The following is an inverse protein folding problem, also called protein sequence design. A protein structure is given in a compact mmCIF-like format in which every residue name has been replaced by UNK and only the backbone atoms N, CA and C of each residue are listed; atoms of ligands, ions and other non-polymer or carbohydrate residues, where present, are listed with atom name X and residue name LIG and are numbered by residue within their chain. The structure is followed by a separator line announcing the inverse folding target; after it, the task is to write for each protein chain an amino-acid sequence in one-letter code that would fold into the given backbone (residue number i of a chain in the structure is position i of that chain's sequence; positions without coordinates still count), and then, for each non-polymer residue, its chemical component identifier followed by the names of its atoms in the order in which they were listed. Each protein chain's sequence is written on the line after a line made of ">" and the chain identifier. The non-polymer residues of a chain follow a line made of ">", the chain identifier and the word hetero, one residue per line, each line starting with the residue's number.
data_IF_887246586474
#
_entry.id   IF_887246586474
#
_cell.length_a   1.000
_cell.length_b   1.000
_cell.length_c   1.000
_cell.angle_alpha   90.00
_cell.angle_beta   90.00
_cell.angle_gamma   90.00
#
_symmetry.space_group_name_H-M   'P 1'
#
loop_
_entity.id
_entity.type
_entity.pdbx_description
1 polymer ?
#
# COMPACT_ATOMS: atom_id res chain seq x y z
N UNK A 1 -29.54 3.77 29.88
CA UNK A 1 -29.77 4.65 28.53
C UNK A 1 -28.55 3.51 28.23
N UNK A 2 -28.44 2.93 27.10
CA UNK A 2 -27.40 2.70 25.79
C UNK A 2 -27.00 3.57 25.35
N UNK A 3 -25.24 3.85 25.65
CA UNK A 3 -24.45 4.86 25.32
C UNK A 3 -24.74 4.81 23.49
N UNK A 4 -24.81 5.97 23.25
CA UNK A 4 -25.02 5.95 21.51
C UNK A 4 -23.66 6.11 21.15
N UNK A 5 -23.53 5.14 20.60
CA UNK A 5 -22.42 3.98 19.89
C UNK A 5 -22.04 5.37 18.78
N UNK A 6 -20.71 5.27 18.23
CA UNK A 6 -20.67 6.37 17.35
C UNK A 6 -20.28 5.01 15.74
N UNK A 7 -21.52 4.57 14.90
CA UNK A 7 -21.24 3.56 14.16
C UNK A 7 -20.25 3.79 13.19
N UNK A 8 -19.37 5.01 13.14
CA UNK A 8 -17.75 4.46 12.20
C UNK A 8 -17.11 4.96 13.88
N UNK A 9 -15.75 4.27 14.21
CA UNK A 9 -15.39 4.43 15.45
C UNK A 9 -13.74 5.91 14.85
N UNK A 10 -13.56 6.39 15.60
CA UNK A 10 -12.25 7.57 15.79
C UNK A 10 -11.31 7.16 15.11
N UNK A 11 -10.69 7.63 14.07
CA UNK A 11 -9.64 7.22 13.22
C UNK A 11 -9.64 6.75 11.93
N UNK A 12 -10.96 5.80 12.01
CA UNK A 12 -11.44 5.28 10.85
C UNK A 12 -12.10 5.81 9.71
N UNK A 13 -11.78 5.27 8.95
CA UNK A 13 -12.08 6.01 7.13
C UNK A 13 -13.28 5.13 7.09
N UNK A 14 -14.25 5.75 6.12
CA UNK A 14 -15.58 4.54 5.92
C UNK A 14 -15.00 3.72 5.13
N UNK A 15 -14.42 3.97 3.97
CA UNK A 15 -13.34 2.67 4.10
C UNK A 15 -12.13 2.44 4.98
N UNK A 16 -11.66 1.24 5.54
CA UNK A 16 -10.38 0.52 5.41
C UNK A 16 -10.19 -0.46 5.37
N UNK A 17 -8.88 -0.58 4.89
CA UNK A 17 -8.41 -1.76 4.34
C UNK A 17 -7.95 -2.54 5.12
N UNK A 18 -7.91 -3.83 4.76
CA UNK A 18 -7.39 -5.30 5.54
C UNK A 18 -6.36 -5.62 4.12
N UNK A 19 -5.52 -6.30 5.63
CA UNK A 19 -4.45 -6.97 4.58
C UNK A 19 -3.95 -8.25 4.99
N UNK A 20 -4.57 -9.32 4.50
CA UNK A 20 -4.01 -11.00 4.41
C UNK A 20 -2.94 -10.97 4.21
N UNK A 21 -1.55 -11.29 4.78
CA UNK A 21 -0.49 -11.87 5.08
C UNK A 21 -0.43 -13.46 5.16
N UNK A 22 0.78 -14.07 5.33
CA UNK A 22 1.10 -14.92 5.86
C UNK A 22 1.69 -15.07 7.21
N UNK A 23 1.90 -14.14 7.45
CA UNK A 23 3.42 -13.45 8.53
C UNK A 23 3.22 -12.19 9.36
N UNK A 24 1.51 -12.07 10.06
CA UNK A 24 1.38 -10.83 10.16
C UNK A 24 2.39 -9.67 10.98
N UNK A 25 3.01 -10.60 12.24
CA UNK A 25 3.56 -10.08 13.08
C UNK A 25 5.02 -9.62 12.67
N UNK A 26 5.89 -10.14 11.35
CA UNK A 26 6.49 -9.67 10.58
C UNK A 26 6.08 -8.41 9.47
N UNK A 27 4.94 -8.62 9.07
CA UNK A 27 4.38 -7.72 8.47
C UNK A 27 4.49 -6.29 8.91
N UNK A 28 4.17 -6.26 10.48
CA UNK A 28 3.88 -5.14 11.55
C UNK A 28 5.28 -4.86 11.44
N UNK A 29 6.26 -5.15 11.79
CA UNK A 29 7.67 -4.89 11.97
C UNK A 29 8.10 -4.06 10.96
N UNK A 30 8.00 -4.89 9.52
CA UNK A 30 8.04 -4.29 7.99
C UNK A 30 7.52 -3.05 7.93
N UNK A 31 5.94 -2.68 7.89
CA UNK A 31 5.45 -1.59 8.15
C UNK A 31 5.79 0.01 9.20
N UNK A 32 6.29 -0.86 10.17
CA UNK A 32 7.27 0.69 10.88
C UNK A 32 8.30 0.76 10.31
N UNK A 33 9.23 -0.27 9.87
CA UNK A 33 10.47 0.17 9.61
C UNK A 33 10.23 0.80 8.14
N UNK A 34 9.68 0.59 7.24
CA UNK A 34 10.03 1.23 5.76
C UNK A 34 8.65 2.16 6.05
N UNK A 35 7.01 2.36 6.71
CA UNK A 35 6.44 3.41 6.54
C UNK A 35 5.96 3.83 7.72
N UNK A 36 7.09 3.94 8.83
CA UNK A 36 7.18 4.48 9.93
C UNK A 36 5.56 4.28 10.80
N UNK A 37 5.23 2.96 10.18
CA UNK A 37 3.79 2.47 10.67
C UNK A 37 3.95 2.29 12.08
N UNK A 38 2.35 2.99 13.33
CA UNK A 38 2.56 2.60 14.33
C UNK A 38 1.13 1.36 14.65
N UNK A 39 1.46 0.51 15.84
CA UNK A 39 0.97 -0.69 16.35
C UNK A 39 0.15 -0.01 17.07
N UNK A 40 -1.45 0.08 16.96
CA UNK A 40 -2.32 0.27 17.55
C UNK A 40 -2.91 -0.71 18.54
N UNK A 41 -3.05 -2.02 17.95
CA UNK A 41 -3.43 -3.02 18.75
C UNK A 41 -2.72 -4.16 17.86
N UNK A 42 -3.41 -5.74 18.98
CA UNK A 42 -2.56 -6.97 18.04
C UNK A 42 -3.80 -7.83 18.93
N UNK A 43 -4.29 -8.66 18.23
CA UNK A 43 -5.12 -9.88 18.80
C UNK A 43 -4.44 -11.15 18.43
N UNK A 44 -3.76 -11.92 18.89
CA UNK A 44 -2.63 -12.93 18.45
C UNK A 44 -4.18 -14.02 18.59
N UNK A 45 -4.23 -15.16 18.12
CA UNK A 45 -4.74 -16.50 18.52
C UNK A 45 -4.12 -17.17 19.10
N UNK A 46 -4.24 -18.43 19.97
CA UNK A 46 -3.47 -19.94 21.07
C UNK A 46 -2.30 -20.00 20.30
N UNK A 47 -2.37 -20.34 18.67
CA UNK A 47 -1.13 -20.68 17.98
C UNK A 47 -0.26 -19.53 17.43
N UNK A 48 -0.34 -18.44 18.00
CA UNK A 48 0.78 -17.27 17.89
C UNK A 48 0.50 -16.54 16.52
N UNK A 49 -0.30 -16.55 15.62
CA UNK A 49 -0.71 -16.32 14.39
C UNK A 49 -1.59 -14.81 14.88
N UNK A 50 -1.90 -14.27 14.37
CA UNK A 50 -2.27 -12.38 14.40
C UNK A 50 -3.42 -13.01 13.61
N UNK A 51 -5.13 -13.04 14.58
CA UNK A 51 -6.29 -13.24 13.86
C UNK A 51 -6.39 -11.94 13.68
N UNK A 52 -6.16 -10.56 13.81
CA UNK A 52 -6.44 -8.79 14.32
C UNK A 52 -5.68 -8.34 14.67
N UNK A 53 -4.95 -7.39 13.59
CA UNK A 53 -3.97 -6.07 14.37
C UNK A 53 -4.41 -4.84 13.22
N UNK A 54 -3.72 -3.73 14.20
CA UNK A 54 -4.27 -2.78 13.19
C UNK A 54 -3.21 -1.58 13.38
N UNK A 55 -3.02 -1.29 12.33
CA UNK A 55 -1.69 -0.26 12.55
C UNK A 55 -2.23 1.08 11.23
N UNK A 56 -1.58 1.98 11.78
CA UNK A 56 -1.74 3.30 11.49
C UNK A 56 0.03 3.65 10.72
N UNK A 57 -1.07 4.50 9.64
CA UNK A 57 -0.06 5.15 8.70
C UNK A 57 -0.20 6.25 8.45
N UNK A 58 0.42 7.53 8.87
CA UNK A 58 -0.14 8.87 8.37
C UNK A 58 -1.34 8.62 9.93
N UNK A 59 -2.75 9.12 8.93
CA UNK A 59 -3.46 9.60 9.97
C UNK A 59 -4.40 8.06 9.71
N UNK A 60 -4.28 7.49 8.69
CA UNK A 60 -4.83 6.21 7.84
C UNK A 60 -4.83 4.75 8.57
N UNK A 61 -5.71 4.11 9.27
CA UNK A 61 -5.78 2.91 9.95
C UNK A 61 -5.68 1.71 8.85
N UNK A 62 -5.25 0.67 9.10
CA UNK A 62 -4.81 -0.49 8.39
C UNK A 62 -5.16 -1.94 8.83
N UNK A 63 -6.33 -2.51 8.85
CA UNK A 63 -6.18 -3.93 9.36
C UNK A 63 -5.47 -5.02 8.65
N UNK A 64 -4.67 -5.96 9.62
CA UNK A 64 -3.34 -6.70 9.19
C UNK A 64 -4.27 -8.06 10.45
N UNK A 65 -3.91 -9.22 9.27
CA UNK A 65 -4.40 -10.87 9.95
C UNK A 65 -3.62 -11.81 8.79
N UNK A 66 -2.89 -13.02 10.14
CA UNK A 66 -2.54 -13.92 9.23
C UNK A 66 -3.41 -14.46 8.47
N UNK A 67 -2.91 -15.02 7.14
CA UNK A 67 -4.22 -15.82 6.39
C UNK A 67 -4.24 -17.41 6.97
N UNK A 68 -5.60 -17.43 7.18
CA UNK A 68 -6.91 -18.42 7.57
C UNK A 68 -6.52 -19.55 6.69
N UNK A 69 -6.45 -21.15 6.79
CA UNK A 69 -6.63 -22.11 6.20
C UNK A 69 -8.38 -22.19 5.85
N UNK A 70 -9.24 -21.62 5.94
CA UNK A 70 -10.70 -22.07 6.13
C UNK A 70 -11.85 -21.24 4.64
N UNK A 71 -12.81 -22.08 4.11
CA UNK A 71 -12.87 -21.93 2.82
C UNK A 71 -13.77 -20.52 3.36
N UNK A 72 -13.74 -19.49 2.19
CA UNK A 72 -14.36 -18.02 2.15
C UNK A 72 -13.32 -16.52 2.89
N UNK A 73 -12.66 -17.52 3.27
CA UNK A 73 -11.48 -16.47 4.29
C UNK A 73 -10.55 -15.88 3.11
N UNK A 74 -10.23 -14.37 3.40
CA UNK A 74 -9.36 -13.66 2.16
C UNK A 74 -7.95 -14.26 3.04
N UNK A 75 -7.52 -14.41 0.90
CA UNK A 75 -6.19 -15.29 0.74
C UNK A 75 -5.49 -14.28 0.57
N UNK A 76 -3.81 -14.66 0.75
CA UNK A 76 -2.74 -13.48 1.29
C UNK A 76 -2.42 -13.49 -0.89
N UNK A 77 -1.25 -12.30 -1.38
CA UNK A 77 -0.79 -12.37 -2.37
C UNK A 77 -0.17 -13.28 -2.61
N UNK A 78 0.93 -14.11 -1.67
CA UNK A 78 1.51 -15.23 -1.97
C UNK A 78 0.78 -16.49 -2.23
N UNK A 79 0.12 -16.94 -1.40
CA UNK A 79 -0.77 -17.68 -1.92
C UNK A 79 -1.64 -17.40 -3.37
N UNK A 80 -1.68 -16.66 -3.66
CA UNK A 80 -2.55 -16.60 -4.61
C UNK A 80 -1.80 -16.31 -6.22
N UNK A 81 -0.62 -15.99 -5.51
CA UNK A 81 0.52 -16.23 -6.45
C UNK A 81 0.61 -14.58 -7.96
N UNK A 82 -0.15 -13.54 -7.04
CA UNK A 82 -0.54 -12.44 -7.83
C UNK A 82 -1.09 -11.06 -7.27
N UNK A 83 -1.29 -9.83 -7.81
CA UNK A 83 -1.42 -8.88 -7.03
C UNK A 83 -2.71 -8.61 -6.46
N UNK A 84 -3.22 -8.45 -4.99
CA UNK A 84 -4.46 -8.32 -4.94
C UNK A 84 -5.22 -6.81 -4.76
N UNK A 85 -4.45 -6.28 -4.75
CA UNK A 85 -4.88 -4.69 -4.94
C UNK A 85 -3.35 -4.04 -4.59
N UNK A 86 -3.25 -3.14 -4.47
CA UNK A 86 -2.52 -1.36 -4.39
C UNK A 86 -3.25 -0.46 -3.50
N UNK A 87 -2.32 -0.19 -2.47
CA UNK A 87 -2.23 0.84 -1.15
C UNK A 87 -1.73 1.85 -1.88
N UNK A 88 -2.66 3.00 -2.16
CA UNK A 88 -1.50 4.28 -2.77
C UNK A 88 -1.50 5.25 -1.39
N UNK A 89 -0.61 5.95 -1.28
CA UNK A 89 -0.26 6.82 0.03
C UNK A 89 0.42 7.86 -0.53
N UNK A 90 -0.12 8.88 0.29
CA UNK A 90 0.76 10.40 -0.06
C UNK A 90 1.38 10.68 1.02
N UNK A 91 2.84 11.00 0.69
CA UNK A 91 3.56 11.00 2.00
C UNK A 91 4.55 12.70 1.73
N UNK A 92 4.97 13.42 3.01
CA UNK A 92 5.42 14.75 2.70
C UNK A 92 6.94 14.46 1.64
N UNK A 93 7.31 13.26 1.82
CA UNK A 93 8.39 13.01 0.93
C UNK A 93 8.78 11.60 0.65
N UNK A 94 8.68 11.09 -0.87
CA UNK A 94 8.29 10.46 -1.44
C UNK A 94 9.74 9.77 -2.08
N UNK A 95 11.11 10.00 -1.97
CA UNK A 95 12.35 9.77 -2.15
C UNK A 95 12.55 9.04 -0.94
N UNK A 96 12.45 9.83 0.16
CA UNK A 96 12.51 9.43 2.06
C UNK A 96 11.86 8.15 2.32
N UNK A 97 10.94 8.28 2.10
CA UNK A 97 10.00 7.46 2.22
C UNK A 97 10.52 5.96 1.45
N UNK A 98 10.53 5.75 -0.07
CA UNK A 98 10.25 4.90 -0.76
C UNK A 98 11.91 4.24 -0.36
N UNK A 99 13.05 5.14 -0.50
CA UNK A 99 14.38 4.28 -0.12
C UNK A 99 13.76 3.65 1.33
N UNK A 100 13.68 3.91 2.12
CA UNK A 100 13.57 3.21 3.51
C UNK A 100 12.60 2.09 3.65
N UNK A 101 11.76 1.73 2.43
CA UNK A 101 10.32 1.02 1.93
C UNK A 101 11.37 -0.25 1.39
N UNK A 102 12.29 0.21 0.32
CA UNK A 102 13.38 -0.95 -0.24
C UNK A 102 14.74 -1.41 0.74
N UNK A 103 14.88 -0.39 1.05
CA UNK A 103 16.42 -1.12 2.20
C UNK A 103 15.62 -1.94 3.86
N UNK A 104 14.06 -1.79 3.65
CA UNK A 104 13.62 -2.63 4.54
C UNK A 104 13.07 -4.12 4.00
N UNK A 105 13.56 -4.27 2.71
CA UNK A 105 12.97 -5.51 2.11
C UNK A 105 11.74 -5.22 1.20
N UNK A 106 11.01 -4.07 0.62
CA UNK A 106 10.42 -3.71 -0.50
C UNK A 106 11.19 -3.78 -1.45
N UNK A 107 10.75 -4.45 -2.87
CA UNK A 107 11.23 -4.71 -4.04
C UNK A 107 10.82 -3.38 -4.70
N UNK A 108 11.72 -2.74 -5.37
CA UNK A 108 11.11 -1.46 -6.59
C UNK A 108 10.41 -2.31 -7.78
N UNK A 109 9.32 -1.49 -8.09
CA UNK A 109 8.75 -1.89 -9.29
C UNK A 109 9.09 -0.77 -10.43
N UNK A 110 10.04 0.08 -10.22
CA UNK A 110 10.92 0.80 -11.06
C UNK A 110 11.20 2.36 -10.17
N UNK A 111 12.09 3.33 -10.79
CA UNK A 111 12.81 4.39 -10.17
C UNK A 111 11.55 5.08 -9.35
N UNK A 112 11.86 6.12 -8.55
CA UNK A 112 10.70 7.46 -8.25
C UNK A 112 10.70 8.35 -9.31
N UNK A 113 10.08 9.20 -9.86
CA UNK A 113 9.84 9.85 -11.25
C UNK A 113 8.80 10.96 -11.51
N UNK A 114 8.81 11.71 -11.81
CA UNK A 114 7.85 13.01 -11.93
C UNK A 114 6.80 12.35 -12.47
N UNK A 115 5.50 12.22 -12.43
CA UNK A 115 4.39 12.22 -13.14
C UNK A 115 3.60 12.63 -13.98
N UNK A 116 3.09 12.75 -14.78
CA UNK A 116 2.53 13.95 -15.79
C UNK A 116 1.10 14.48 -15.08
N UNK A 117 0.39 13.34 -13.94
CA UNK A 117 -0.74 14.09 -13.34
C UNK A 117 -0.14 14.85 -11.94
N UNK A 118 1.34 15.25 -11.56
CA UNK A 118 1.82 16.50 -10.90
C UNK A 118 2.17 15.48 -9.72
N UNK A 119 2.29 14.43 -9.33
CA UNK A 119 2.93 13.98 -8.47
C UNK A 119 4.33 13.30 -8.69
N UNK A 120 5.32 13.77 -7.51
CA UNK A 120 6.46 12.74 -7.85
C UNK A 120 6.21 11.21 -6.95
N UNK A 121 6.07 10.34 -7.80
CA UNK A 121 5.63 8.73 -7.53
C UNK A 121 6.94 7.48 -7.70
N UNK A 122 6.63 6.59 -6.85
CA UNK A 122 6.89 5.37 -7.03
C UNK A 122 6.09 4.49 -6.44
N UNK A 123 6.70 3.10 -6.77
CA UNK A 123 6.04 2.18 -6.45
C UNK A 123 7.35 0.82 -6.07
N UNK A 124 6.84 0.08 -5.22
CA UNK A 124 7.11 -1.42 -4.72
C UNK A 124 6.23 -2.31 -4.20
N UNK A 125 6.82 -3.56 -4.02
CA UNK A 125 6.54 -4.53 -3.92
C UNK A 125 7.14 -4.82 -2.38
N UNK A 126 6.08 -5.43 -1.58
CA UNK A 126 6.27 -5.49 -0.13
C UNK A 126 6.67 -7.19 0.20
N UNK A 127 7.42 -7.62 1.38
CA UNK A 127 8.12 -9.17 1.58
C UNK A 127 6.39 -10.05 1.21
N UNK A 128 5.55 -9.29 1.63
CA UNK A 128 4.15 -10.28 1.63
C UNK A 128 3.35 -10.54 0.37
N UNK A 129 4.62 -9.58 -0.67
CA UNK A 129 3.46 -9.70 -2.03
C UNK A 129 2.46 -8.78 -2.41
N UNK A 130 2.37 -7.57 -1.15
CA UNK A 130 0.95 -6.85 -1.01
C UNK A 130 2.15 -5.06 -2.19
N UNK A 131 1.20 -4.53 -3.15
CA UNK A 131 1.78 -3.79 -4.08
C UNK A 131 1.41 -2.20 -2.82
N UNK A 132 2.64 -1.53 -3.06
CA UNK A 132 2.60 0.18 -2.20
C UNK A 132 2.99 0.98 -3.28
N UNK A 133 2.10 1.54 -3.99
CA UNK A 133 2.31 3.30 -4.41
C UNK A 133 2.49 4.65 -3.17
N UNK A 134 3.83 5.66 -3.44
CA UNK A 134 4.01 6.37 -2.56
C UNK A 134 4.01 7.38 -3.98
N UNK A 135 3.41 8.45 -3.13
CA UNK A 135 3.77 9.66 -3.82
C UNK A 135 3.42 11.18 -2.72
N UNK A 136 4.11 12.19 -3.50
CA UNK A 136 4.29 13.31 -3.01
C UNK A 136 3.59 14.07 -4.06
N UNK A 137 3.05 14.72 -3.74
CA UNK A 137 2.43 16.12 -4.55
C UNK A 137 3.38 17.30 -4.78
N UNK A 138 3.85 17.10 -6.13
CA UNK A 138 4.44 18.25 -6.91
C UNK A 138 4.29 19.68 -6.67
N UNK A 139 3.51 19.49 -7.99
CA UNK A 139 2.59 20.79 -8.85
C UNK A 139 1.19 20.79 -8.80
N UNK A 140 0.08 21.64 -8.80
CA UNK A 140 -0.93 21.07 -9.70
C UNK A 140 -1.01 20.94 -11.45
N UNK A 141 -1.85 20.80 -11.83
CA UNK A 141 -2.31 20.38 -13.40
C UNK A 141 -3.70 20.50 -13.26
N UNK A 142 -3.95 21.46 -14.99
CA UNK A 142 -4.69 21.55 -15.43
C UNK A 142 -5.72 20.11 -16.04
N UNK A 143 -6.73 20.09 -16.26
CA UNK A 143 -7.45 19.36 -16.93
C UNK A 143 -6.99 18.50 -18.20
N UNK A 144 -6.49 19.85 -18.89
CA UNK A 144 -5.79 20.40 -20.21
C UNK A 144 -4.67 19.62 -20.24
N UNK A 145 -3.72 19.69 -19.36
CA UNK A 145 -2.26 19.25 -19.43
C UNK A 145 -2.41 17.72 -18.96
N UNK A 146 -3.06 17.65 -18.02
CA UNK A 146 -3.37 16.21 -17.46
C UNK A 146 -4.14 15.49 -18.76
N UNK A 147 -4.90 15.40 -19.90
CA UNK A 147 -5.47 14.82 -21.12
C UNK A 147 -4.03 15.20 -21.78
N UNK A 148 -2.89 15.88 -22.24
CA UNK A 148 -1.85 15.73 -22.94
C UNK A 148 -1.31 14.79 -22.37
N UNK A 149 -0.49 14.93 -20.82
CA UNK A 149 0.33 14.56 -20.08
C UNK A 149 -0.07 12.48 -20.43
N UNK A 150 -1.34 12.27 -20.50
CA UNK A 150 -1.68 10.97 -20.24
C UNK A 150 -1.18 10.23 -21.69
N UNK A 151 -1.82 10.90 -22.99
CA UNK A 151 -1.48 10.88 -23.83
C UNK A 151 -0.38 10.53 -24.55
N UNK A 152 0.52 11.73 -24.33
CA UNK A 152 1.81 11.86 -24.07
C UNK A 152 2.76 10.07 -23.28
N UNK A 153 2.43 9.81 -21.57
CA UNK A 153 2.15 8.65 -21.71
C UNK A 153 2.22 7.57 -22.57
N UNK A 154 0.60 7.57 -22.67
CA UNK A 154 0.77 6.46 -23.63
C UNK A 154 1.37 5.52 -24.56
N UNK A 155 1.60 6.50 -25.54
CA UNK A 155 2.67 6.81 -26.54
C UNK A 155 4.00 6.33 -26.20
N UNK A 156 4.38 6.72 -25.05
CA UNK A 156 6.06 6.15 -24.70
C UNK A 156 5.67 4.15 -24.12
N UNK A 157 5.05 3.94 -23.47
CA UNK A 157 4.91 2.93 -22.91
C UNK A 157 4.45 2.03 -24.35
N UNK A 158 3.60 2.61 -25.11
CA UNK A 158 3.34 1.73 -26.69
C UNK A 158 4.86 1.38 -27.38
N UNK A 159 5.40 2.48 -27.27
CA UNK A 159 6.84 2.51 -28.07
C UNK A 159 7.50 1.46 -27.13
N UNK A 160 7.68 1.58 -25.87
CA UNK A 160 8.60 0.54 -25.26
C UNK A 160 8.53 -0.91 -25.52
N UNK A 161 6.88 -0.72 -24.72
CA UNK A 161 6.24 -2.41 -25.50
C UNK A 161 7.00 -3.05 -26.38
N UNK A 162 7.19 -2.50 -27.45
CA UNK A 162 7.22 -2.65 -28.81
C UNK A 162 8.59 -2.92 -28.88
N UNK A 163 9.58 -2.05 -28.47
CA UNK A 163 11.26 -2.60 -28.43
C UNK A 163 11.48 -3.56 -27.62
N UNK A 164 10.72 -4.05 -26.73
CA UNK A 164 10.67 -5.44 -25.68
C UNK A 164 10.30 -6.39 -26.21
N UNK A 165 9.40 -6.39 -27.62
CA UNK A 165 8.66 -7.59 -28.11
C UNK A 165 9.81 -8.01 -29.71
N UNK A 166 10.43 -7.30 -29.96
CA UNK A 166 11.55 -6.97 -30.70
C UNK A 166 12.66 -7.81 -30.75
#
# INVERSE_FOLDING_TARGET
>A
MPTSVNPVPAGFHTVTPSLTVKRAAEAIEFYKKALGAQELMRMANPDGTIGHAEIKIGDSIIFIADEMPMAGCPQSPQRLGGITGTLYLYVPDVDGAFQRAVAAGGKAMGPVSDMFWGDRHGSFVDPFGHTWSLSTHVRDVSQEELQEGAKKFAAQMAEHAQRKSA
#
